data_IF_848828059268
#
_entry.id   IF_848828059268
#
_cell.length_a   1.000
_cell.length_b   1.000
_cell.length_c   1.000
_cell.angle_alpha   90.00
_cell.angle_beta   90.00
_cell.angle_gamma   90.00
#
_symmetry.space_group_name_H-M   'P 1'
#
loop_
_entity.id
_entity.type
_entity.pdbx_description
1 polymer ?
#
# COMPACT_ATOMS: atom_id res chain seq x y z
N UNK A 1 6.62 16.80 9.91
CA UNK A 1 4.74 17.22 10.13
C UNK A 1 4.21 17.54 8.73
N UNK A 2 5.10 18.51 8.27
CA UNK A 2 4.49 19.33 6.80
C UNK A 2 5.07 17.94 5.94
N UNK A 3 4.46 17.26 5.19
CA UNK A 3 2.97 16.87 4.70
C UNK A 3 3.12 15.22 4.44
N UNK A 4 2.56 14.86 5.60
CA UNK A 4 2.50 13.35 5.71
C UNK A 4 1.37 13.15 4.59
N UNK A 5 0.62 13.77 4.55
CA UNK A 5 -0.82 12.99 3.35
C UNK A 5 0.04 13.31 1.75
N UNK A 6 0.53 14.88 1.35
CA UNK A 6 1.37 14.61 0.05
C UNK A 6 2.65 13.23 -0.05
N UNK A 7 3.40 12.96 1.17
CA UNK A 7 4.08 11.90 1.37
C UNK A 7 3.62 10.53 0.88
N UNK A 8 2.14 9.85 1.59
CA UNK A 8 1.68 9.60 2.06
C UNK A 8 0.44 9.10 0.27
N UNK A 9 0.29 10.25 -0.05
CA UNK A 9 -0.10 10.04 -1.61
C UNK A 9 0.43 9.73 -2.90
N UNK A 10 2.17 10.47 -2.53
CA UNK A 10 3.24 9.23 -3.70
C UNK A 10 3.13 8.56 -3.31
N UNK A 11 3.46 7.69 -1.96
CA UNK A 11 4.31 6.57 -1.65
C UNK A 11 2.80 5.48 -2.44
N UNK A 12 1.32 5.89 -1.45
CA UNK A 12 0.51 5.44 -2.11
C UNK A 12 -0.04 4.86 -3.76
N UNK A 13 0.64 5.69 -4.43
CA UNK A 13 0.02 6.03 -6.15
C UNK A 13 1.18 4.88 -6.81
N UNK A 14 2.55 5.23 -5.78
CA UNK A 14 3.40 4.53 -6.69
C UNK A 14 3.60 2.86 -6.25
N UNK A 15 2.65 2.73 -5.54
CA UNK A 15 2.34 1.30 -4.70
C UNK A 15 1.15 1.32 -5.55
N UNK A 16 0.29 1.40 -5.04
CA UNK A 16 -1.22 0.73 -5.90
C UNK A 16 -1.62 1.48 -7.05
N UNK A 17 -0.53 2.18 -7.80
CA UNK A 17 -0.59 3.05 -9.10
C UNK A 17 -1.82 3.71 -8.85
N UNK A 18 -1.24 5.08 -9.70
CA UNK A 18 -2.15 6.21 -9.73
C UNK A 18 -3.61 6.08 -9.82
N UNK A 19 -4.24 5.22 -11.02
CA UNK A 19 -5.54 5.68 -11.15
C UNK A 19 -6.19 5.05 -10.62
N UNK A 20 -6.17 4.01 -9.91
CA UNK A 20 -6.53 3.16 -8.26
C UNK A 20 -6.70 4.53 -7.43
N UNK A 21 -5.62 5.12 -6.53
CA UNK A 21 -5.83 5.66 -5.97
C UNK A 21 -6.74 6.88 -6.42
N UNK A 22 -6.39 7.83 -7.76
CA UNK A 22 -7.09 8.55 -8.16
C UNK A 22 -8.78 8.49 -7.95
N UNK A 23 -9.20 7.31 -8.54
CA UNK A 23 -10.63 6.64 -8.28
C UNK A 23 -11.11 6.46 -7.52
N UNK A 24 -10.13 6.24 -6.10
CA UNK A 24 -10.60 6.25 -4.34
C UNK A 24 -10.79 7.49 -4.00
N UNK A 25 -10.28 8.41 -4.41
CA UNK A 25 -10.62 10.14 -3.69
C UNK A 25 -11.93 10.87 -5.33
N UNK A 26 -12.20 10.20 -6.28
CA UNK A 26 -13.36 10.64 -6.98
C UNK A 26 -14.13 10.46 -6.50
N UNK A 27 -14.24 9.44 -6.00
CA UNK A 27 -15.84 8.64 -5.65
C UNK A 27 -15.67 9.20 -4.11
N UNK A 28 -15.05 9.43 -3.70
CA UNK A 28 -14.88 9.91 -1.48
C UNK A 28 -16.24 10.45 -1.73
N UNK A 29 -17.24 10.63 -0.78
CA UNK A 29 -18.40 11.46 -0.47
C UNK A 29 -17.23 12.10 1.14
N UNK A 30 -18.65 12.77 1.71
CA UNK A 30 -18.42 13.59 2.85
C UNK A 30 -18.31 12.09 3.77
N UNK A 31 -18.74 11.22 3.60
CA UNK A 31 -18.76 9.72 4.82
C UNK A 31 -17.32 9.59 4.74
N UNK A 32 -16.89 9.14 3.34
CA UNK A 32 -16.03 8.16 2.94
C UNK A 32 -14.72 8.92 3.39
N UNK A 33 -14.24 10.08 2.74
CA UNK A 33 -13.09 11.20 2.69
C UNK A 33 -12.71 11.17 3.87
N UNK A 34 -13.25 11.63 5.20
CA UNK A 34 -12.03 11.73 6.28
C UNK A 34 -10.92 10.40 6.64
N UNK A 35 -11.63 8.92 5.92
CA UNK A 35 -10.99 8.24 6.55
C UNK A 35 -9.71 7.87 5.18
N UNK A 36 -10.09 8.30 4.14
CA UNK A 36 -9.16 8.27 3.07
C UNK A 36 -8.22 9.38 3.00
N UNK A 37 -8.29 10.47 3.84
CA UNK A 37 -7.55 11.37 3.92
C UNK A 37 -6.44 10.67 5.44
N UNK A 38 -7.08 10.39 6.40
CA UNK A 38 -6.52 9.83 7.57
C UNK A 38 -5.44 8.71 7.14
N UNK A 39 -5.72 7.69 6.48
CA UNK A 39 -5.28 6.35 6.12
C UNK A 39 -3.90 6.83 5.12
N UNK A 40 -4.16 7.33 4.60
CA UNK A 40 -3.52 8.44 3.27
C UNK A 40 -1.87 9.19 3.76
N UNK A 41 -2.09 9.63 4.89
CA UNK A 41 -1.52 10.38 6.11
C UNK A 41 -0.95 9.19 6.51
N UNK A 42 -1.77 8.59 7.44
CA UNK A 42 -0.68 7.55 8.51
C UNK A 42 -0.22 6.56 8.11
N UNK A 43 -1.22 5.58 7.25
CA UNK A 43 -0.63 4.36 6.72
C UNK A 43 0.57 4.87 5.68
N UNK A 44 0.46 5.71 4.93
CA UNK A 44 1.05 5.54 3.88
C UNK A 44 2.31 6.59 4.03
N UNK A 45 1.91 8.15 4.57
CA UNK A 45 2.81 9.04 4.89
C UNK A 45 3.86 8.55 5.62
N UNK A 46 3.55 8.03 7.00
CA UNK A 46 3.94 7.87 8.22
C UNK A 46 4.73 6.23 8.14
N UNK A 47 3.64 6.00 7.65
CA UNK A 47 4.38 3.99 7.44
C UNK A 47 4.84 3.38 6.16
N UNK A 48 4.91 4.08 4.97
CA UNK A 48 4.80 3.64 3.89
C UNK A 48 6.41 4.82 3.54
N UNK A 49 6.59 5.87 3.96
CA UNK A 49 7.30 7.08 4.03
C UNK A 49 8.70 6.61 4.89
N UNK A 50 8.55 5.86 5.69
CA UNK A 50 9.94 5.25 5.90
C UNK A 50 10.86 5.08 5.20
N UNK A 51 11.90 5.72 4.98
CA UNK A 51 13.23 4.82 3.96
C UNK A 51 14.07 3.83 4.36
N UNK A 52 13.89 3.72 5.48
CA UNK A 52 14.77 2.62 6.54
C UNK A 52 14.53 0.89 5.65
N UNK A 53 13.44 0.98 4.84
CA UNK A 53 12.78 -0.22 4.60
C UNK A 53 12.53 -0.04 3.40
N UNK A 54 13.02 -0.46 1.97
CA UNK A 54 12.48 -0.73 0.61
C UNK A 54 11.20 -0.88 0.06
N UNK A 55 10.81 -0.39 -0.94
CA UNK A 55 9.65 -0.61 -1.40
C UNK A 55 8.96 -2.74 -1.42
N UNK A 56 10.05 -3.07 -2.23
CA UNK A 56 10.29 -4.36 -2.30
C UNK A 56 9.69 -5.02 -1.15
N UNK A 57 11.17 -4.90 -0.14
CA UNK A 57 10.90 -5.13 0.84
C UNK A 57 9.80 -5.17 2.08
N UNK A 58 10.01 -4.26 1.89
CA UNK A 58 7.89 -3.51 2.62
C UNK A 58 7.22 -4.51 2.06
N UNK A 59 6.64 -4.77 0.89
CA UNK A 59 5.60 -5.27 0.41
C UNK A 59 5.72 -6.42 0.35
N UNK A 60 6.84 -7.25 0.59
CA UNK A 60 6.82 -8.57 1.04
C UNK A 60 6.67 -9.29 2.42
N UNK A 61 6.81 -8.05 3.34
CA UNK A 61 6.65 -8.16 4.97
C UNK A 61 4.99 -7.68 4.87
N UNK A 62 4.65 -6.50 4.28
CA UNK A 62 3.24 -6.56 4.16
C UNK A 62 2.26 -7.45 3.81
N UNK A 63 2.62 -8.57 2.52
CA UNK A 63 2.24 -9.37 2.16
C UNK A 63 2.29 -10.95 3.10
N UNK A 64 2.84 -10.75 3.95
CA UNK A 64 2.88 -12.30 4.50
C UNK A 64 2.37 -11.69 6.10
N UNK A 65 2.03 -10.79 6.26
CA UNK A 65 1.22 -10.09 7.41
C UNK A 65 -0.69 -10.07 6.60
N UNK A 66 -0.90 -9.55 5.81
CA UNK A 66 -2.05 -9.76 5.44
C UNK A 66 -2.91 -10.94 4.62
N UNK A 67 -1.72 -11.83 4.39
CA UNK A 67 -1.91 -13.35 4.29
C UNK A 67 -2.23 -14.32 5.21
N UNK A 68 -1.43 -14.34 6.39
CA UNK A 68 -1.53 -14.31 7.63
C UNK A 68 -3.10 -14.11 8.43
N UNK A 69 -3.62 -12.73 8.53
CA UNK A 69 -4.59 -12.58 8.82
C UNK A 69 -6.02 -13.02 7.73
N UNK A 70 -5.43 -13.59 6.78
CA UNK A 70 -7.02 -14.21 5.88
C UNK A 70 -7.33 -12.73 4.84
N UNK A 71 -6.80 -11.74 5.02
CA UNK A 71 -7.46 -9.96 4.69
C UNK A 71 -7.36 -10.28 3.12
N UNK A 72 -7.74 -11.34 2.02
CA UNK A 72 -7.50 -11.88 0.46
C UNK A 72 -7.51 -10.89 -0.31
N UNK A 73 -8.82 -9.52 0.30
CA UNK A 73 -9.27 -8.49 -0.50
C UNK A 73 -7.95 -7.34 -0.72
N UNK A 74 -7.31 -7.03 0.18
CA UNK A 74 -5.78 -6.49 0.77
C UNK A 74 -5.00 -6.94 0.07
N UNK A 75 -5.05 -8.33 -0.05
CA UNK A 75 -3.86 -9.24 -0.41
C UNK A 75 -3.63 -9.51 -1.62
N UNK A 76 -5.09 -9.23 -2.50
CA UNK A 76 -4.88 -9.45 -3.95
C UNK A 76 -4.44 -7.72 -4.30
N UNK A 77 -4.70 -6.55 -3.92
CA UNK A 77 -4.68 -5.82 -4.31
C UNK A 77 -3.03 -5.31 -3.99
N UNK A 78 -2.46 -5.33 -2.77
CA UNK A 78 -1.16 -5.37 -2.36
C UNK A 78 -0.07 -6.16 -2.64
N UNK A 79 -0.69 -7.33 -3.85
CA UNK A 79 0.37 -8.29 -4.61
C UNK A 79 0.47 -7.74 -6.03
N UNK A 80 -0.78 -7.11 -6.19
CA UNK A 80 -0.27 -6.13 -7.53
C UNK A 80 1.25 -4.66 -7.39
N UNK A 81 0.49 -4.60 -6.59
CA UNK A 81 1.54 -3.33 -5.92
C UNK A 81 3.04 -3.70 -5.72
N UNK A 82 2.73 -5.11 -4.79
CA UNK A 82 4.12 -5.49 -4.64
C UNK A 82 5.07 -5.69 -6.23
N UNK A 83 4.38 -6.84 -7.06
CA UNK A 83 5.10 -6.69 -8.28
C UNK A 83 5.25 -5.26 -8.84
N UNK A 84 4.58 -4.14 -8.86
CA UNK A 84 4.81 -3.02 -9.59
C UNK A 84 6.42 -2.09 -8.69
N UNK A 85 6.56 -2.81 -6.68
CA UNK A 85 7.85 -2.75 -6.34
C UNK A 85 9.22 -3.27 -6.56
N UNK A 86 8.88 -4.18 -7.50
CA UNK A 86 9.78 -5.50 -8.29
C UNK A 86 10.17 -6.34 -7.61
N UNK A 87 8.86 -6.98 -6.74
CA UNK A 87 8.52 -8.34 -6.29
C UNK A 87 8.80 -9.41 -7.30
N UNK A 88 9.11 -10.72 -7.43
CA UNK A 88 9.38 -11.26 -8.77
C UNK A 88 8.22 -12.21 -8.53
N UNK A 89 8.02 -13.08 -9.12
CA UNK A 89 7.46 -14.44 -9.09
C UNK A 89 7.52 -15.32 -8.09
N UNK A 90 9.15 -15.81 -7.93
CA UNK A 90 9.73 -16.74 -7.14
C UNK A 90 10.26 -16.15 -5.66
N UNK A 91 9.86 -14.47 -5.85
CA UNK A 91 9.67 -14.18 -4.64
C UNK A 91 8.27 -14.33 -3.69
N UNK A 92 7.22 -13.89 -4.42
CA UNK A 92 5.82 -14.52 -4.13
C UNK A 92 5.44 -15.44 -3.66
N UNK A 93 5.81 -16.57 -4.70
CA UNK A 93 5.65 -17.68 -4.46
C UNK A 93 6.23 -18.31 -2.84
N UNK A 94 7.95 -18.05 -2.83
CA UNK A 94 8.62 -18.03 -1.30
C UNK A 94 7.42 -17.16 -0.43
N UNK A 95 7.14 -16.03 -0.18
CA UNK A 95 6.07 -15.31 0.66
C UNK A 95 4.92 -16.24 1.10
N UNK A 96 4.01 -16.91 -0.18
CA UNK A 96 2.71 -17.73 0.27
C UNK A 96 3.35 -19.36 0.85
N UNK A 97 4.25 -19.90 0.51
CA UNK A 97 4.88 -20.90 1.76
C UNK A 97 5.13 -21.09 2.85
N UNK A 98 4.73 -19.99 3.83
CA UNK A 98 4.91 -19.60 5.14
C UNK A 98 3.84 -18.97 5.88
#
# INVERSE_FOLDING_TARGET
MDNMFETGLEKRKATLGAEYVDGVFENADEFSRPFQEAMTAWCWGFGWGDESIDAKTRSMMNLTMIGALGKMTEWELHCRGAIGNGVTKQELRAIIHV
#
